data_IF_733499467115
#
_entry.id   IF_733499467115
#
_cell.length_a   1.000
_cell.length_b   1.000
_cell.length_c   1.000
_cell.angle_alpha   90.00
_cell.angle_beta   90.00
_cell.angle_gamma   90.00
#
_symmetry.space_group_name_H-M   'P 1'
#
loop_
_entity.id
_entity.type
_entity.pdbx_description
1 polymer ?
#
# COMPACT_ATOMS: atom_id res chain seq x y z
N UNK A 1 -5.67 16.51 -17.24
CA UNK A 1 -5.12 16.90 -16.18
C UNK A 1 -5.46 17.37 -15.85
N UNK A 2 -5.75 18.18 -14.95
CA UNK A 2 -6.33 19.49 -14.19
C UNK A 2 -5.30 20.55 -14.26
N UNK A 3 -5.38 21.70 -15.06
CA UNK A 3 -4.68 23.05 -14.94
C UNK A 3 -4.70 23.85 -14.52
N UNK A 4 -3.82 23.98 -13.58
CA UNK A 4 -3.98 24.95 -12.18
C UNK A 4 -3.69 26.29 -12.83
N UNK A 5 -4.22 27.48 -12.19
CA UNK A 5 -3.03 28.80 -12.17
C UNK A 5 -2.08 28.99 -11.51
N UNK A 6 -2.02 28.30 -10.51
CA UNK A 6 -0.70 28.61 -9.35
C UNK A 6 -0.63 27.28 -8.90
N UNK A 7 0.49 27.59 -8.26
CA UNK A 7 0.69 27.14 -6.76
C UNK A 7 -0.21 26.45 -5.70
N UNK A 8 -0.62 27.94 -5.30
CA UNK A 8 -1.89 28.01 -4.16
C UNK A 8 -3.08 27.05 -4.74
N UNK A 9 -3.43 27.01 -5.55
CA UNK A 9 -4.86 26.52 -6.29
C UNK A 9 -4.01 25.44 -6.34
N UNK A 10 -3.08 24.93 -6.70
CA UNK A 10 -2.88 23.36 -6.83
C UNK A 10 -2.68 22.49 -5.36
N UNK A 11 -1.88 23.43 -4.38
CA UNK A 11 -2.24 23.21 -2.92
C UNK A 11 -3.56 22.98 -2.46
N UNK A 12 -4.20 23.73 -2.65
CA UNK A 12 -6.02 23.57 -2.37
C UNK A 12 -6.58 22.56 -2.79
N UNK A 13 -6.69 22.31 -4.05
CA UNK A 13 -6.98 21.28 -4.64
C UNK A 13 -6.39 20.09 -4.38
N UNK A 14 -5.23 19.58 -3.51
CA UNK A 14 -4.39 18.60 -3.06
C UNK A 14 -5.02 18.80 -1.78
N UNK A 15 -5.48 19.57 -0.64
CA UNK A 15 -5.94 19.84 0.66
C UNK A 15 -7.17 19.22 0.39
N UNK A 16 -8.28 19.24 -0.77
CA UNK A 16 -9.28 19.08 -1.16
C UNK A 16 -9.66 17.39 -0.95
N UNK A 17 -8.75 16.96 -1.77
CA UNK A 17 -8.54 15.78 -2.66
C UNK A 17 -7.81 14.99 -0.40
N UNK A 18 -7.21 15.17 -0.51
CA UNK A 18 -6.61 14.50 0.37
C UNK A 18 -7.73 14.68 1.83
N UNK A 19 -8.84 15.27 2.21
CA UNK A 19 -9.53 15.94 2.74
C UNK A 19 -10.72 14.56 2.40
N UNK A 20 -11.24 14.21 1.34
CA UNK A 20 -12.32 13.04 0.35
C UNK A 20 -11.70 11.86 0.71
N UNK A 21 -10.39 11.48 0.24
CA UNK A 21 -9.51 10.69 0.79
C UNK A 21 -9.52 10.13 2.10
N UNK A 22 -9.76 11.05 3.18
CA UNK A 22 -9.63 10.48 4.59
C UNK A 22 -10.75 9.89 4.72
N UNK A 23 -11.81 11.16 4.29
CA UNK A 23 -12.96 10.24 4.54
C UNK A 23 -13.67 9.09 4.04
N UNK A 24 -13.31 8.32 2.49
CA UNK A 24 -13.49 7.35 2.40
C UNK A 24 -12.93 6.21 3.11
N UNK A 25 -11.83 6.61 3.13
CA UNK A 25 -11.03 5.42 4.39
C UNK A 25 -11.79 5.35 5.51
N UNK A 26 -12.41 6.61 6.47
CA UNK A 26 -12.96 6.61 7.72
C UNK A 26 -14.50 6.01 7.32
N UNK A 27 -14.84 5.25 6.14
CA UNK A 27 -16.26 4.88 6.38
C UNK A 27 -15.99 3.34 6.81
N UNK A 28 -14.64 2.84 6.26
CA UNK A 28 -14.53 1.46 7.03
C UNK A 28 -13.45 1.24 7.85
N UNK A 29 -12.15 2.40 8.20
CA UNK A 29 -12.04 2.22 9.42
C UNK A 29 -12.12 3.31 10.36
N UNK A 30 -12.43 2.97 11.82
CA UNK A 30 -12.80 4.08 12.81
C UNK A 30 -11.78 3.95 13.73
N UNK A 31 -11.93 5.19 14.22
CA UNK A 31 -11.41 5.06 15.28
C UNK A 31 -9.23 5.02 15.25
N UNK A 32 -8.89 4.57 13.45
CA UNK A 32 -7.44 5.03 13.71
C UNK A 32 -6.87 6.23 12.65
N UNK A 33 -7.19 7.71 13.27
CA UNK A 33 -7.39 8.58 12.39
C UNK A 33 -6.23 8.99 12.27
N UNK A 34 -5.07 8.45 13.02
CA UNK A 34 -4.06 9.11 13.20
C UNK A 34 -2.99 8.04 12.52
N UNK A 35 -3.11 6.77 12.26
CA UNK A 35 -2.33 5.85 11.63
C UNK A 35 -2.93 6.05 10.38
N UNK A 36 -4.05 6.02 10.11
CA UNK A 36 -4.48 6.57 8.51
C UNK A 36 -3.62 7.82 8.06
N UNK A 37 -3.77 9.00 8.76
CA UNK A 37 -2.22 9.57 8.79
C UNK A 37 -1.18 9.80 8.19
N UNK A 38 -0.51 9.28 9.51
CA UNK A 38 1.00 8.06 9.30
C UNK A 38 1.54 7.50 7.70
N UNK A 39 0.30 6.79 7.58
CA UNK A 39 0.49 5.37 6.41
C UNK A 39 0.30 6.13 5.40
N UNK A 40 -0.26 7.45 5.20
CA UNK A 40 -0.51 8.40 3.98
C UNK A 40 0.52 9.16 4.07
N UNK A 41 0.93 9.50 4.80
CA UNK A 41 2.35 10.70 4.67
C UNK A 41 3.30 9.50 4.20
N UNK A 42 3.88 8.20 4.72
CA UNK A 42 5.37 7.58 4.18
C UNK A 42 4.57 7.44 2.73
N UNK A 43 3.64 6.75 2.44
CA UNK A 43 3.07 6.31 0.82
C UNK A 43 3.30 7.74 0.21
N UNK A 44 3.10 9.04 0.43
CA UNK A 44 3.18 10.01 -0.35
C UNK A 44 4.80 10.37 -0.24
N UNK A 45 5.30 10.34 0.92
CA UNK A 45 6.72 10.68 0.68
C UNK A 45 7.84 8.94 0.53
N UNK A 46 7.14 7.85 -0.13
CA UNK A 46 7.95 6.88 -0.57
C UNK A 46 8.89 6.05 0.22
N UNK A 47 8.08 6.27 1.97
CA UNK A 47 8.52 5.81 2.75
C UNK A 47 7.95 4.02 2.83
N UNK A 48 8.61 3.57 4.51
CA UNK A 48 8.57 2.28 5.23
C UNK A 48 7.88 2.42 6.21
N UNK A 49 6.70 1.99 6.56
CA UNK A 49 5.83 2.03 7.68
C UNK A 49 5.57 0.50 8.42
N UNK A 50 6.05 0.36 9.71
CA UNK A 50 5.93 -0.62 10.80
C UNK A 50 4.61 -0.66 11.30
N UNK A 51 3.39 -1.64 11.35
CA UNK A 51 1.94 -1.32 12.31
C UNK A 51 2.59 -1.96 13.70
N UNK A 52 2.40 -1.74 14.55
CA UNK A 52 2.90 -3.03 15.40
C UNK A 52 1.44 -2.81 16.49
N UNK A 53 0.56 -3.72 16.87
CA UNK A 53 -0.24 -3.87 18.00
C UNK A 53 -0.89 -5.61 17.93
N UNK A 54 -1.96 -5.35 18.89
CA UNK A 54 -2.16 -6.95 18.74
C UNK A 54 -3.11 -7.68 17.72
N UNK A 55 -3.21 -8.58 17.21
CA UNK A 55 -3.81 -9.31 16.09
C UNK A 55 -5.10 -9.30 16.38
N UNK A 56 -5.94 -8.27 15.01
CA UNK A 56 -7.52 -8.63 15.21
C UNK A 56 -8.06 -6.96 15.12
N UNK A 57 -6.80 -5.99 14.99
CA UNK A 57 -7.09 -4.60 15.11
C UNK A 57 -6.96 -4.07 13.18
N UNK A 58 -7.50 -4.85 12.63
CA UNK A 58 -8.03 -4.55 11.46
C UNK A 58 -6.85 -3.86 10.03
N UNK A 59 -5.30 -4.30 10.87
CA UNK A 59 -3.96 -3.74 10.20
C UNK A 59 -4.32 -4.31 9.11
N UNK A 60 -4.15 -5.28 8.33
CA UNK A 60 -4.67 -5.59 7.30
C UNK A 60 -5.65 -4.93 6.12
N UNK A 61 -6.62 -4.62 6.84
CA UNK A 61 -8.16 -3.80 6.17
C UNK A 61 -7.61 -2.62 5.72
N UNK A 62 -7.34 -2.38 7.31
CA UNK A 62 -6.41 -0.72 6.72
C UNK A 62 -5.43 -0.39 5.88
N UNK A 63 -4.73 -1.49 5.52
CA UNK A 63 -3.38 -1.45 4.64
C UNK A 63 -4.09 -1.53 2.99
N UNK A 64 -5.31 -2.18 2.84
CA UNK A 64 -6.03 -2.84 1.70
C UNK A 64 -7.22 -1.62 1.16
N UNK A 65 -7.66 -1.31 2.52
CA UNK A 65 -8.72 -0.11 1.76
C UNK A 65 -7.65 1.73 1.59
N UNK A 66 -6.19 1.69 2.19
CA UNK A 66 -5.87 2.71 1.85
C UNK A 66 -5.13 2.20 0.31
N UNK A 67 -4.90 1.00 0.07
CA UNK A 67 -4.23 0.52 -1.38
C UNK A 67 -6.08 0.52 -2.48
N UNK A 68 -6.69 0.73 -2.17
CA UNK A 68 -8.14 0.42 -3.07
C UNK A 68 -8.38 1.74 -2.93
N UNK A 69 -8.34 2.87 -1.99
CA UNK A 69 -8.62 4.18 -2.20
C UNK A 69 -7.74 5.26 -2.83
N UNK A 70 -6.61 4.64 -3.21
CA UNK A 70 -5.75 5.34 -4.00
C UNK A 70 -5.40 4.32 -5.35
N UNK A 71 -6.08 3.52 -5.27
CA UNK A 71 -5.83 2.69 -7.23
C UNK A 71 -4.12 2.38 -7.34
N UNK A 72 -3.96 1.12 -6.27
CA UNK A 72 -2.63 0.80 -5.18
C UNK A 72 -2.84 -0.79 -5.66
N UNK A 73 -2.08 -1.63 -6.38
CA UNK A 73 -1.26 -2.97 -5.89
C UNK A 73 -1.51 -3.10 -4.79
N UNK A 74 -2.31 -4.16 -4.21
CA UNK A 74 -1.91 -4.62 -3.03
C UNK A 74 -1.42 -6.04 -2.67
N UNK A 75 -0.42 -6.34 -2.37
CA UNK A 75 0.08 -7.56 -2.50
C UNK A 75 0.55 -7.96 -0.64
N UNK A 76 0.71 -9.14 -0.35
CA UNK A 76 0.49 -9.70 1.26
C UNK A 76 1.48 -10.51 1.15
N UNK A 77 2.23 -10.57 2.08
CA UNK A 77 3.70 -11.97 2.49
C UNK A 77 3.39 -11.88 3.74
N UNK A 78 3.00 -13.43 4.04
CA UNK A 78 2.97 -13.65 5.17
C UNK A 78 4.68 -14.13 5.45
N UNK A 79 5.56 -13.77 6.55
CA UNK A 79 6.69 -14.73 6.98
C UNK A 79 6.80 -15.83 7.67
N UNK A 80 6.83 -16.44 6.97
CA UNK A 80 7.35 -17.77 8.05
C UNK A 80 8.64 -18.34 8.25
N UNK A 81 9.23 -18.82 9.17
CA UNK A 81 10.66 -19.58 9.34
C UNK A 81 11.41 -20.01 7.96
N UNK A 82 10.40 -20.90 7.04
CA UNK A 82 10.99 -20.93 6.06
C UNK A 82 10.85 -20.49 4.87
N UNK A 83 10.11 -19.39 4.52
CA UNK A 83 10.37 -18.40 3.33
C UNK A 83 11.75 -18.05 3.06
N UNK A 84 11.84 -18.25 2.02
CA UNK A 84 13.25 -17.98 0.96
C UNK A 84 13.26 -16.90 0.23
N UNK A 85 14.32 -15.88 0.23
CA UNK A 85 14.07 -14.74 -0.42
C UNK A 85 13.65 -15.04 -1.98
N UNK A 86 14.07 -15.95 -2.85
CA UNK A 86 13.71 -16.40 -3.77
C UNK A 86 12.16 -16.26 -3.65
N UNK A 87 11.18 -16.56 -2.99
CA UNK A 87 9.74 -17.01 -2.76
C UNK A 87 9.11 -15.57 -2.72
N UNK A 88 10.15 -14.14 -2.63
CA UNK A 88 9.85 -13.09 -2.47
C UNK A 88 10.43 -12.29 -3.97
N UNK A 89 11.93 -12.40 -4.05
CA UNK A 89 12.18 -11.90 -5.31
C UNK A 89 11.92 -12.40 -7.06
N UNK A 90 11.66 -13.62 -7.06
CA UNK A 90 11.62 -14.20 -7.77
C UNK A 90 12.38 -15.62 -8.13
N UNK A 91 12.41 -16.87 -8.83
CA UNK A 91 13.27 -17.69 -8.89
C UNK A 91 13.96 -18.35 -10.51
N UNK A 92 14.68 -18.16 -11.06
CA UNK A 92 14.98 -18.97 -12.26
C UNK A 92 14.46 -20.71 -11.88
N UNK A 93 13.44 -21.35 -12.66
CA UNK A 93 12.90 -22.77 -12.96
C UNK A 93 12.98 -23.61 -13.94
N UNK A 94 13.53 -24.41 -14.06
CA UNK A 94 13.59 -25.42 -15.28
C UNK A 94 12.20 -25.96 -15.90
N UNK A 95 12.07 -25.77 -17.05
CA UNK A 95 10.91 -26.29 -17.44
C UNK A 95 10.94 -27.33 -17.80
N UNK A 96 9.92 -28.32 -18.26
CA UNK A 96 9.58 -29.67 -18.87
C UNK A 96 10.31 -29.95 -20.06
N UNK A 97 10.27 -28.76 -21.09
CA UNK A 97 10.97 -28.87 -22.24
C UNK A 97 12.51 -28.41 -22.01
N UNK A 98 13.55 -28.20 -20.83
CA UNK A 98 14.53 -27.94 -20.19
C UNK A 98 14.93 -26.80 -20.61
N UNK A 99 14.26 -25.75 -20.76
CA UNK A 99 14.64 -24.52 -20.78
C UNK A 99 14.43 -24.04 -19.43
N UNK A 100 14.86 -22.45 -19.38
CA UNK A 100 14.91 -22.10 -18.00
C UNK A 100 13.84 -20.71 -18.26
N UNK A 101 13.18 -20.51 -16.86
CA UNK A 101 11.74 -19.46 -17.33
C UNK A 101 12.05 -18.79 -15.19
N UNK A 102 11.53 -17.32 -15.52
CA UNK A 102 11.61 -16.63 -14.25
C UNK A 102 10.24 -16.79 -13.49
N UNK A 103 10.41 -17.54 -12.83
CA UNK A 103 8.94 -17.28 -12.19
C UNK A 103 9.06 -16.17 -10.71
N UNK A 104 8.30 -14.77 -11.08
CA UNK A 104 8.40 -14.00 -10.32
C UNK A 104 7.63 -13.70 -8.94
N UNK A 105 7.98 -13.28 -7.92
CA UNK A 105 7.62 -13.64 -6.76
C UNK A 105 5.98 -13.08 -6.15
N UNK A 106 5.09 -13.09 -5.40
CA UNK A 106 4.29 -11.93 -5.41
C UNK A 106 4.21 -10.87 -5.07
#
# INVERSE_FOLDING_TARGET
MAQFQNDKEAADSLTRAYQQLRQEIGKVIVGQEEVVRLVLTAVFAQGHCLLVGVPGLAKTLLIQTIADSLDLSFNRIQFTPDLMPSDIVGSETLTQQRDFQFVKGP
#
